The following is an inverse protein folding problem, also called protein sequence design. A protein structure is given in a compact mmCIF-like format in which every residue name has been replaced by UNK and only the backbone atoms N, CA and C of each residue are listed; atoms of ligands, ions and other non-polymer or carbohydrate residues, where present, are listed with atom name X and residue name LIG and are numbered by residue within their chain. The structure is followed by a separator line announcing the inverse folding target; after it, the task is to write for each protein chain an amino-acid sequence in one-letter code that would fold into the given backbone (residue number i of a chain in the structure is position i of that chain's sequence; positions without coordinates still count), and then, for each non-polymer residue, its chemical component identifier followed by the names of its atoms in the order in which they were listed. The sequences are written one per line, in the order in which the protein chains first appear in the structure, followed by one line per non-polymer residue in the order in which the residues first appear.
data_IF_495831074829
#
_entry.id   IF_495831074829
#
_cell.length_a   1.000
_cell.length_b   1.000
_cell.length_c   1.000
_cell.angle_alpha   90.00
_cell.angle_beta   90.00
_cell.angle_gamma   90.00
#
_symmetry.space_group_name_H-M   'P 1'
#
loop_
_entity.id
_entity.type
_entity.pdbx_description
1 polymer ?
#
# COMPACT_ATOMS: atom_id res chain seq x y z
N UNK A 1 41.29 -24.05 -5.77
CA UNK A 1 40.27 -23.00 -4.86
C UNK A 1 38.60 -23.73 -5.08
N UNK A 2 37.76 -24.35 -4.60
CA UNK A 2 36.50 -24.33 -4.87
C UNK A 2 35.84 -23.14 -4.83
N UNK A 3 35.52 -22.54 -6.17
CA UNK A 3 34.35 -21.49 -5.83
C UNK A 3 33.23 -21.57 -5.37
N UNK A 4 32.79 -21.45 -4.16
CA UNK A 4 31.65 -21.38 -3.44
C UNK A 4 30.33 -20.40 -4.10
N UNK A 5 29.54 -20.57 -4.48
CA UNK A 5 28.08 -19.98 -5.35
C UNK A 5 27.83 -19.32 -4.22
N UNK A 6 27.53 -18.09 -4.29
CA UNK A 6 26.78 -17.71 -3.02
C UNK A 6 25.69 -18.26 -3.10
N UNK A 7 25.16 -18.31 -1.75
CA UNK A 7 23.83 -19.05 -1.21
C UNK A 7 22.61 -18.19 -1.59
N UNK A 8 21.67 -18.46 -2.42
CA UNK A 8 20.59 -17.65 -2.58
C UNK A 8 19.77 -17.17 -1.50
N UNK A 9 19.86 -16.06 -1.11
CA UNK A 9 19.21 -15.04 -0.14
C UNK A 9 17.51 -16.04 -0.33
N UNK A 10 16.84 -16.24 1.05
CA UNK A 10 15.33 -16.57 1.06
C UNK A 10 14.56 -15.83 0.21
N UNK A 11 13.61 -16.38 -0.04
CA UNK A 11 12.63 -15.18 -1.04
C UNK A 11 11.75 -14.77 0.04
N UNK A 12 11.88 -13.77 0.66
CA UNK A 12 10.57 -12.96 1.73
C UNK A 12 9.24 -12.47 0.98
N UNK A 13 8.37 -13.62 1.27
CA UNK A 13 7.21 -13.63 1.16
C UNK A 13 6.50 -12.41 2.67
N UNK A 14 5.32 -11.20 2.18
CA UNK A 14 4.69 -10.82 3.29
C UNK A 14 3.49 -11.28 2.67
N UNK A 15 2.71 -11.82 3.73
CA UNK A 15 1.25 -12.79 4.14
C UNK A 15 0.66 -12.17 5.08
N UNK A 16 -0.41 -11.74 4.13
CA UNK A 16 -1.54 -10.97 5.11
C UNK A 16 -2.37 -12.65 5.66
N UNK A 17 -2.12 -12.24 7.19
CA UNK A 17 -2.93 -13.87 7.74
C UNK A 17 -4.56 -13.57 7.70
N UNK A 18 -4.95 -14.47 6.62
CA UNK A 18 -6.45 -14.80 6.72
C UNK A 18 -6.81 -15.49 8.07
N UNK A 19 -8.00 -15.02 8.54
CA UNK A 19 -8.57 -15.62 9.72
C UNK A 19 -8.92 -16.64 9.28
N UNK A 20 -8.55 -17.79 9.56
CA UNK A 20 -9.13 -19.52 9.74
C UNK A 20 -8.55 -19.87 11.19
N UNK A 21 -9.80 -19.96 11.99
CA UNK A 21 -9.43 -20.12 13.53
C UNK A 21 -8.21 -21.37 13.56
N UNK A 22 -7.28 -20.76 14.63
CA UNK A 22 -7.02 -21.41 15.49
C UNK A 22 -6.42 -21.32 17.12
N UNK A 23 -7.17 -21.51 18.35
CA UNK A 23 -7.22 -21.07 19.68
C UNK A 23 -5.65 -20.91 20.04
N UNK A 24 -5.11 -20.05 19.55
CA UNK A 24 -3.74 -19.51 20.61
C UNK A 24 -4.22 -18.44 21.86
N UNK A 25 -3.62 -18.41 22.63
CA UNK A 25 -3.70 -17.34 23.72
C UNK A 25 -2.89 -16.63 23.91
N UNK A 26 -2.55 -15.51 22.85
CA UNK A 26 -1.62 -14.58 23.62
C UNK A 26 -2.15 -12.78 23.16
N UNK A 27 -2.18 -12.29 24.67
CA UNK A 27 -2.76 -10.96 24.04
C UNK A 27 -1.85 -10.37 23.84
N UNK A 28 -2.56 -9.47 23.17
CA UNK A 28 -1.71 -8.48 21.48
C UNK A 28 -2.83 -8.50 20.06
N UNK A 29 -3.24 -6.52 20.27
CA UNK A 29 -4.22 -5.96 19.46
C UNK A 29 -5.05 -7.07 18.23
N UNK A 30 -6.39 -8.08 18.26
CA UNK A 30 -7.05 -8.17 17.36
C UNK A 30 -6.60 -8.09 16.01
N UNK A 31 -5.54 -8.90 15.54
CA UNK A 31 -5.66 -8.64 13.87
C UNK A 31 -6.98 -8.89 13.46
N UNK A 32 -7.19 -7.91 12.81
CA UNK A 32 -8.89 -8.19 12.05
C UNK A 32 -8.67 -8.63 10.76
N UNK A 33 -9.06 -10.02 11.01
CA UNK A 33 -8.37 -11.13 10.01
C UNK A 33 -9.35 -10.36 8.70
N UNK A 34 -8.28 -10.29 8.03
CA UNK A 34 -8.72 -10.14 6.26
C UNK A 34 -9.30 -11.44 5.56
N UNK A 35 -10.04 -11.20 5.09
CA UNK A 35 -10.68 -12.22 3.95
C UNK A 35 -9.37 -12.87 3.30
N UNK A 36 -9.91 -14.39 3.06
CA UNK A 36 -8.45 -15.09 2.17
C UNK A 36 -8.57 -14.42 0.96
N UNK A 37 -9.73 -14.02 0.00
CA UNK A 37 -9.42 -13.21 -1.20
C UNK A 37 -8.98 -12.25 -1.14
N UNK A 38 -8.95 -11.73 -0.37
CA UNK A 38 -8.08 -10.23 -0.26
C UNK A 38 -6.91 -10.82 0.52
N UNK A 39 -6.41 -11.71 0.87
CA UNK A 39 -5.27 -12.04 1.27
C UNK A 39 -4.46 -12.40 -0.37
N UNK A 40 -5.03 -12.90 -1.01
CA UNK A 40 -4.26 -12.95 -2.53
C UNK A 40 -3.91 -11.87 -2.86
N UNK A 41 -4.66 -10.85 -3.02
CA UNK A 41 -4.21 -9.79 -3.53
C UNK A 41 -3.07 -8.98 -3.01
N UNK A 42 -2.12 -9.04 -1.46
CA UNK A 42 -1.04 -9.06 -0.98
C UNK A 42 -0.44 -9.59 -0.99
N UNK A 43 -0.37 -11.22 -1.61
CA UNK A 43 1.06 -11.96 -2.01
C UNK A 43 1.64 -11.42 -2.84
N UNK A 44 2.80 -10.67 -2.43
CA UNK A 44 4.26 -10.40 -3.14
C UNK A 44 5.16 -11.82 -3.69
N UNK A 45 5.40 -12.10 -4.84
CA UNK A 45 7.19 -12.89 -4.30
C UNK A 45 8.24 -11.66 -4.98
N UNK A 46 8.82 -11.39 -4.08
CA UNK A 46 9.88 -10.58 -3.95
C UNK A 46 11.06 -11.21 -4.74
N UNK A 47 11.33 -10.49 -5.42
CA UNK A 47 13.17 -10.77 -5.78
C UNK A 47 13.90 -10.73 -5.28
N UNK A 48 15.18 -11.99 -5.53
CA UNK A 48 16.35 -10.73 -5.14
C UNK A 48 16.99 -9.42 -5.17
N UNK A 49 17.38 -9.13 -4.11
CA UNK A 49 17.25 -6.99 -4.37
C UNK A 49 15.78 -6.38 -4.10
N UNK A 50 14.82 -6.96 -3.89
CA UNK A 50 13.45 -6.26 -3.48
C UNK A 50 13.33 -6.91 -2.32
N UNK A 51 12.34 -6.03 -1.18
CA UNK A 51 11.64 -6.50 -0.44
C UNK A 51 9.81 -6.17 -0.37
N UNK A 52 9.40 -6.71 0.45
CA UNK A 52 7.39 -6.20 0.52
C UNK A 52 7.43 -6.73 2.17
N UNK A 53 6.05 -6.07 1.93
CA UNK A 53 5.39 -5.63 3.40
C UNK A 53 3.71 -5.40 3.13
N UNK A 54 2.81 -5.08 4.12
CA UNK A 54 1.83 -4.98 4.30
C UNK A 54 1.28 -4.10 5.21
N UNK A 55 0.76 -3.17 5.27
CA UNK A 55 -0.04 -2.31 6.54
C UNK A 55 -1.38 -2.52 6.26
N UNK A 56 -2.02 -2.70 7.45
CA UNK A 56 -3.15 -2.82 7.97
C UNK A 56 -3.31 -1.86 8.81
N UNK A 57 -4.72 -0.90 8.65
CA UNK A 57 -5.74 0.16 8.80
C UNK A 57 -7.17 -0.40 9.17
N UNK A 58 -7.53 -0.29 10.70
CA UNK A 58 -9.09 -0.09 10.77
C UNK A 58 -9.81 1.35 11.11
N UNK A 59 -10.64 1.72 10.27
CA UNK A 59 -11.19 3.07 10.24
C UNK A 59 -12.75 3.04 10.56
N UNK A 60 -13.36 3.61 11.46
CA UNK A 60 -14.30 4.36 12.00
C UNK A 60 -14.84 5.06 11.26
N UNK A 61 -15.39 4.36 9.96
CA UNK A 61 -16.23 5.14 8.84
C UNK A 61 -16.39 3.73 7.74
N UNK A 62 -17.95 3.91 7.77
CA UNK A 62 -18.50 3.04 6.44
C UNK A 62 -17.57 3.10 5.07
N UNK A 63 -17.63 1.39 4.73
CA UNK A 63 -16.91 1.16 3.42
C UNK A 63 -16.39 2.11 2.32
N UNK A 64 -17.95 2.21 1.86
CA UNK A 64 -18.02 3.24 0.88
C UNK A 64 -17.63 5.22 1.18
N UNK A 65 -17.48 5.44 2.18
CA UNK A 65 -16.99 6.48 2.61
C UNK A 65 -15.15 6.46 2.50
N UNK A 66 -14.77 5.44 2.84
CA UNK A 66 -13.21 5.41 2.53
C UNK A 66 -12.87 5.10 1.01
N UNK A 67 -13.77 4.32 0.73
CA UNK A 67 -13.20 4.20 -0.77
C UNK A 67 -13.79 5.13 -1.68
N UNK A 68 -14.80 5.94 -1.55
CA UNK A 68 -14.86 7.01 -2.47
C UNK A 68 -13.96 8.21 -2.23
N UNK A 69 -12.94 8.02 -1.54
CA UNK A 69 -11.41 8.78 -0.88
C UNK A 69 -10.53 7.86 -1.81
N UNK A 70 -10.14 6.67 -1.66
CA UNK A 70 -9.57 6.57 -2.05
C UNK A 70 -8.87 5.92 -3.41
N UNK A 71 -10.54 5.27 -3.80
CA UNK A 71 -10.62 5.35 -5.32
C UNK A 71 -9.84 6.64 -6.10
N UNK A 72 -9.86 7.81 -5.66
CA UNK A 72 -9.47 9.02 -6.45
C UNK A 72 -8.11 9.36 -6.67
N UNK A 73 -7.79 8.06 -7.75
CA UNK A 73 -5.82 7.99 -7.92
C UNK A 73 -5.35 9.54 -8.78
N UNK A 74 -6.31 10.15 -9.23
CA UNK A 74 -6.45 11.60 -9.51
C UNK A 74 -5.81 12.73 -8.14
N UNK A 75 -6.65 12.31 -7.10
CA UNK A 75 -6.49 13.51 -5.80
C UNK A 75 -5.67 12.35 -4.55
N UNK A 76 -4.78 12.21 -4.37
CA UNK A 76 -4.39 11.27 -3.40
C UNK A 76 -3.79 12.46 -2.58
N UNK A 77 -3.83 13.63 -3.05
CA UNK A 77 -3.53 14.47 -1.62
C UNK A 77 -4.47 14.75 -0.80
N UNK A 78 -5.74 14.36 -0.86
CA UNK A 78 -6.81 14.23 -0.16
C UNK A 78 -6.72 13.21 1.38
N UNK A 79 -5.77 12.43 1.24
CA UNK A 79 -4.70 11.71 2.34
C UNK A 79 -3.31 11.64 2.39
N UNK A 80 -2.83 12.00 1.45
CA UNK A 80 -1.32 11.80 1.33
C UNK A 80 -0.78 13.03 1.33
N UNK A 81 -0.43 13.25 2.65
CA UNK A 81 0.52 14.50 2.80
C UNK A 81 1.68 14.97 2.28
N UNK A 82 2.05 13.93 2.39
CA UNK A 82 3.73 13.80 1.23
C UNK A 82 3.70 14.27 -0.21
N UNK A 83 2.32 13.98 -0.48
CA UNK A 83 2.17 15.09 -1.92
C UNK A 83 1.89 16.50 -2.14
N UNK A 84 2.52 17.17 -2.62
CA UNK A 84 2.41 18.70 -2.12
C UNK A 84 1.34 19.29 -3.73
N UNK A 85 1.64 18.04 -5.05
CA UNK A 85 0.45 18.52 -6.33
C UNK A 85 0.22 17.24 -6.80
N UNK A 86 -0.75 16.45 -7.43
CA UNK A 86 -1.35 15.65 -8.32
C UNK A 86 -1.86 16.27 -9.72
N UNK A 87 -1.36 15.45 -10.74
CA UNK A 87 -1.80 15.96 -12.03
C UNK A 87 -2.48 14.26 -12.69
N UNK A 88 -3.08 14.31 -13.45
CA UNK A 88 -2.72 13.14 -14.83
C UNK A 88 -2.36 13.56 -15.56
N UNK A 89 -1.45 13.12 -16.44
CA UNK A 89 -0.61 12.17 -17.35
C UNK A 89 -1.87 12.59 -18.64
N UNK A 90 -1.06 13.57 -19.50
CA UNK A 90 -2.66 13.34 -20.75
C UNK A 90 -3.94 14.28 -20.65
N UNK A 91 -3.93 13.92 -19.48
CA UNK A 91 -5.81 14.71 -19.13
C UNK A 91 -6.68 13.44 -19.05
N UNK A 92 -7.70 13.94 -19.42
CA UNK A 92 -8.98 13.12 -19.33
C UNK A 92 -9.78 12.48 -18.00
N UNK A 93 -10.20 11.26 -18.16
CA UNK A 93 -10.39 10.91 -16.49
C UNK A 93 -10.00 9.27 -16.12
N UNK A 94 -10.04 9.23 -15.05
CA UNK A 94 -9.42 8.23 -14.60
C UNK A 94 -9.62 6.77 -15.04
N UNK A 95 -8.54 5.92 -15.52
CA UNK A 95 -8.90 4.62 -16.23
C UNK A 95 -7.75 3.85 -16.06
N UNK A 96 -7.62 2.82 -16.06
CA UNK A 96 -6.80 1.59 -15.97
C UNK A 96 -5.83 2.06 -16.85
N UNK A 97 -4.06 2.14 -16.94
CA UNK A 97 -3.19 2.73 -17.84
C UNK A 97 -3.45 4.30 -17.41
N UNK A 98 -4.27 5.13 -17.12
CA UNK A 98 -3.53 6.56 -16.64
C UNK A 98 -2.67 6.28 -15.78
N UNK A 99 -1.80 7.46 -16.27
CA UNK A 99 -0.79 7.73 -15.23
C UNK A 99 -1.14 9.58 -14.38
N UNK A 100 -0.73 8.90 -13.54
CA UNK A 100 -0.25 10.70 -12.67
C UNK A 100 1.08 11.02 -12.43
N UNK A 101 1.36 12.48 -12.48
CA UNK A 101 2.13 12.83 -11.94
C UNK A 101 2.11 13.51 -10.87
N UNK A 102 3.16 13.26 -9.74
CA UNK A 102 3.14 13.96 -8.12
C UNK A 102 4.27 14.26 -7.75
N UNK A 103 4.05 15.90 -7.10
CA UNK A 103 5.14 16.35 -6.47
C UNK A 103 5.26 16.28 -5.17
N UNK A 104 6.25 15.75 -4.38
CA UNK A 104 6.66 15.61 -3.29
C UNK A 104 7.21 17.37 -2.20
N UNK A 105 6.21 16.94 -0.89
CA UNK A 105 6.26 18.39 -0.32
C UNK A 105 8.28 18.23 -0.20
N UNK A 106 8.77 19.54 0.88
CA UNK A 106 9.93 19.64 0.77
C UNK A 106 10.63 19.12 1.54
N UNK A 107 11.74 18.30 2.01
CA UNK A 107 12.53 17.67 3.30
C UNK A 107 12.48 16.57 2.74
N UNK A 108 11.51 15.70 2.03
CA UNK A 108 11.49 14.69 1.82
C UNK A 108 12.91 14.06 0.67
N UNK A 109 13.41 12.79 0.68
CA UNK A 109 14.37 12.53 -0.84
C UNK A 109 13.83 12.24 -1.72
N UNK A 110 12.88 13.00 -2.22
CA UNK A 110 11.98 12.77 -3.37
C UNK A 110 11.69 14.02 -4.00
N UNK A 111 11.65 14.23 -5.24
CA UNK A 111 10.82 15.59 -5.85
C UNK A 111 9.53 15.01 -6.27
N UNK A 112 9.42 14.55 -7.54
CA UNK A 112 8.81 13.65 -8.15
C UNK A 112 8.23 12.05 -8.17
N UNK A 113 7.05 11.63 -8.37
CA UNK A 113 7.01 10.45 -9.05
C UNK A 113 5.81 10.03 -9.88
N UNK A 114 6.06 9.40 -10.84
CA UNK A 114 5.52 9.05 -11.87
C UNK A 114 4.31 7.83 -11.82
N UNK A 115 3.72 7.55 -11.64
CA UNK A 115 2.53 6.01 -11.20
C UNK A 115 1.54 6.60 -11.96
N UNK A 116 1.49 4.72 -12.65
CA UNK A 116 0.75 4.64 -13.38
C UNK A 116 -0.67 3.37 -12.61
N UNK A 117 -1.90 3.96 -12.97
CA UNK A 117 -2.90 3.05 -12.18
C UNK A 117 -2.83 1.67 -13.31
N UNK A 118 -3.13 0.54 -12.51
CA UNK A 118 -2.53 -1.06 -13.07
C UNK A 118 -4.10 -1.76 -12.50
N UNK A 119 -4.67 -1.16 -11.25
CA UNK A 119 -6.16 -2.05 -11.17
C UNK A 119 -7.04 -0.90 -10.56
N UNK A 120 -8.36 -0.63 -10.75
CA UNK A 120 -8.81 -0.06 -9.76
C UNK A 120 -10.52 -0.82 -10.53
N UNK A 121 -10.86 -1.54 -9.24
CA UNK A 121 -12.17 -2.41 -9.13
C UNK A 121 -13.19 -1.88 -7.93
N UNK A 122 -13.86 -1.13 -8.68
CA UNK A 122 -14.78 -0.29 -7.55
C UNK A 122 -15.97 -2.03 -7.07
N UNK A 123 -16.42 -2.68 -7.33
CA UNK A 123 -16.97 -3.89 -7.16
C UNK A 123 -16.09 -4.69 -5.68
N UNK A 124 -14.77 -4.67 -6.07
CA UNK A 124 -13.88 -5.15 -5.60
C UNK A 124 -13.04 -4.39 -3.99
N UNK A 125 -13.48 -3.14 -4.38
CA UNK A 125 -12.50 -2.20 -3.70
C UNK A 125 -10.93 -1.86 -3.95
N UNK A 126 -10.42 -2.66 -5.17
CA UNK A 126 -9.35 -2.58 -4.85
C UNK A 126 -8.13 -1.59 -5.93
N UNK A 127 -7.47 -0.91 -5.38
CA UNK A 127 -6.53 -0.34 -6.21
C UNK A 127 -5.42 -0.44 -6.44
N UNK A 128 -4.22 -0.65 -7.45
CA UNK A 128 -3.30 -1.09 -7.30
C UNK A 128 -2.41 -0.22 -8.57
N UNK A 129 -1.48 0.73 -8.14
CA UNK A 129 -0.42 1.04 -8.97
C UNK A 129 1.20 1.37 -9.01
N UNK A 130 1.78 1.58 -10.18
CA UNK A 130 3.37 0.95 -9.85
C UNK A 130 3.83 2.60 -10.19
N UNK A 131 4.98 2.93 -9.40
CA UNK A 131 6.12 3.64 -10.15
C UNK A 131 7.03 3.17 -11.51
N UNK A 132 6.95 4.30 -12.36
CA UNK A 132 6.79 4.14 -14.26
C UNK A 132 8.02 5.16 -14.09
N UNK A 133 8.40 6.12 -13.18
CA UNK A 133 9.52 6.85 -13.30
C UNK A 133 9.18 8.09 -12.06
N UNK A 134 10.27 8.83 -12.08
CA UNK A 134 10.53 10.01 -11.24
C UNK A 134 11.48 10.81 -10.52
N UNK A 135 12.04 11.28 -9.54
CA UNK A 135 12.99 11.83 -8.46
C UNK A 135 13.14 11.19 -7.62
N UNK A 136 13.41 9.95 -7.20
CA UNK A 136 13.23 9.54 -5.98
C UNK A 136 13.76 7.91 -5.80
N UNK A 137 14.21 7.41 -5.05
CA UNK A 137 14.75 6.30 -5.04
C UNK A 137 14.26 4.86 -4.91
N UNK A 138 12.48 4.71 -5.30
CA UNK A 138 11.78 3.72 -5.18
C UNK A 138 11.87 2.97 -6.21
N UNK A 139 12.55 2.60 -6.74
CA UNK A 139 12.23 1.83 -8.47
C UNK A 139 11.59 0.23 -8.44
N UNK A 140 10.55 0.22 -9.57
CA UNK A 140 9.68 -0.88 -8.99
C UNK A 140 8.92 -1.32 -8.22
N UNK A 141 8.63 -0.23 -7.13
CA UNK A 141 7.30 -0.07 -6.63
C UNK A 141 6.12 -0.30 -6.99
N UNK A 142 5.80 -1.07 -6.65
CA UNK A 142 4.02 -1.33 -6.65
C UNK A 142 3.46 -1.98 -5.99
N UNK A 143 1.80 -1.10 -5.66
CA UNK A 143 1.41 -1.12 -4.67
C UNK A 143 -0.13 -1.69 -4.96
N UNK A 144 -0.47 -2.44 -3.58
CA UNK A 144 -1.85 -3.04 -3.83
C UNK A 144 -2.68 -2.72 -2.44
N UNK A 145 -3.80 -1.82 -2.85
CA UNK A 145 -4.65 -1.03 -1.60
C UNK A 145 -6.07 -1.75 -1.50
N UNK A 146 -6.59 -2.01 -0.21
CA UNK A 146 -7.96 -3.13 -0.66
C UNK A 146 -8.58 -1.92 0.62
N UNK A 147 -9.89 -2.50 0.32
CA UNK A 147 -10.90 -1.85 1.26
C UNK A 147 -12.08 -2.57 1.41
N UNK A 148 -12.07 -3.03 2.96
CA UNK A 148 -13.20 -4.26 3.27
C UNK A 148 -13.63 -3.63 4.72
N UNK A 149 -15.33 -4.09 4.83
CA UNK A 149 -16.07 -3.68 6.33
C UNK A 149 -15.47 -4.97 7.07
N UNK A 150 -15.13 -4.03 8.08
CA UNK A 150 -14.95 -4.77 9.50
C UNK A 150 -15.87 -6.05 9.44
N UNK A 151 -15.18 -7.07 9.83
CA UNK A 151 -16.18 -8.30 10.22
C UNK A 151 -16.78 -7.69 11.88
N UNK A 152 -17.93 -9.27 11.38
CA UNK A 152 -19.50 -9.07 12.44
C UNK A 152 -18.34 -8.71 13.72
N UNK A 153 -19.42 -7.66 14.69
CA UNK A 153 -18.49 -7.36 15.91
C UNK A 153 -17.93 -5.83 16.22
N UNK A 154 -17.23 -5.19 14.85
CA UNK A 154 -16.58 -3.68 15.16
C UNK A 154 -17.29 -3.08 14.98
N UNK A 155 -18.77 -2.95 14.81
CA UNK A 155 -19.84 -1.64 14.67
C UNK A 155 -19.63 -1.39 12.95
N UNK A 156 -19.96 -0.02 12.39
CA UNK A 156 -19.69 0.42 10.68
C UNK A 156 -18.13 0.73 11.01
N UNK A 157 -17.35 -0.39 10.66
CA UNK A 157 -16.25 -0.16 10.93
C UNK A 157 -15.10 -0.42 8.98
N UNK A 158 -14.50 -0.16 8.65
CA UNK A 158 -13.47 -0.31 7.01
C UNK A 158 -11.93 -0.35 8.06
N UNK A 159 -12.05 -2.26 6.97
CA UNK A 159 -10.52 -2.45 7.45
C UNK A 159 -9.95 -1.97 6.21
N UNK A 160 -8.44 -0.96 6.12
CA UNK A 160 -7.90 -0.65 4.70
C UNK A 160 -5.93 -1.77 5.16
N UNK A 161 -6.30 -2.63 4.19
CA UNK A 161 -4.78 -2.52 3.89
C UNK A 161 -3.79 -2.53 2.46
N UNK A 162 -2.64 -1.95 2.57
CA UNK A 162 -1.89 -1.53 1.70
C UNK A 162 -0.87 -2.54 1.90
N UNK A 163 -0.54 -3.03 0.36
CA UNK A 163 0.93 -3.90 0.58
C UNK A 163 1.98 -3.38 -0.87
N UNK A 164 2.85 -3.51 -0.32
CA UNK A 164 3.58 -3.09 -1.70
C UNK A 164 4.75 -4.00 -1.87
N UNK A 165 5.73 -4.06 -3.13
CA UNK A 165 7.13 -4.62 -3.21
C UNK A 165 7.72 -3.71 -4.17
N UNK A 166 9.14 -3.14 -3.46
CA UNK A 166 9.73 -2.53 -4.20
C UNK A 166 11.04 -3.04 -4.28
N UNK A 167 12.07 -2.37 -5.06
CA UNK A 167 13.77 -2.84 -4.82
C UNK A 167 14.33 -2.09 -3.85
N UNK A 168 15.31 -2.71 -3.23
CA UNK A 168 16.01 -2.27 -2.36
C UNK A 168 16.91 -1.29 -2.56
N UNK A 169 17.53 -0.01 -2.86
CA UNK A 169 17.87 1.17 -3.11
C UNK A 169 19.30 1.11 -3.24
N UNK A 170 20.32 0.83 -4.01
CA UNK A 170 21.93 0.89 -3.75
C UNK A 170 22.12 1.65 -2.19
N UNK A 171 23.14 1.25 -1.45
CA UNK A 171 23.36 1.23 -0.09
C UNK A 171 22.40 1.45 0.97
N UNK A 172 21.40 0.46 0.78
CA UNK A 172 20.57 0.63 1.96
C UNK A 172 19.84 -0.77 1.78
N UNK A 173 19.92 -1.67 3.20
CA UNK A 173 19.25 -2.84 3.36
C UNK A 173 17.60 -2.96 3.78
N UNK A 174 17.62 -4.31 3.40
CA UNK A 174 16.25 -4.07 3.37
C UNK A 174 14.87 -4.12 4.05
N UNK A 175 15.86 -4.07 5.28
CA UNK A 175 14.74 -3.46 6.68
C UNK A 175 14.59 -2.37 6.38
N UNK A 176 16.06 -1.27 5.98
CA UNK A 176 16.16 0.11 6.32
C UNK A 176 14.76 0.84 5.35
N UNK A 177 14.71 -0.06 4.01
CA UNK A 177 13.65 0.24 2.87
C UNK A 177 12.24 0.15 3.53
N UNK A 178 12.10 -1.15 4.02
CA UNK A 178 11.01 -1.50 4.68
C UNK A 178 10.69 -0.57 5.84
N UNK A 179 11.22 -0.29 6.53
CA UNK A 179 10.73 0.70 8.06
C UNK A 179 10.49 2.46 7.34
N UNK A 180 11.38 2.46 6.14
CA UNK A 180 11.03 4.11 5.24
C UNK A 180 9.72 3.74 4.71
N UNK A 181 9.55 2.82 3.93
CA UNK A 181 8.07 2.84 3.16
C UNK A 181 7.05 2.41 4.22
N UNK A 182 6.84 1.78 4.89
CA UNK A 182 5.77 1.71 6.31
C UNK A 182 6.00 2.44 6.65
N UNK A 183 6.62 3.51 7.25
CA UNK A 183 6.58 4.69 7.70
C UNK A 183 5.72 5.49 6.80
N UNK A 184 5.83 5.78 5.71
CA UNK A 184 4.94 6.66 4.57
C UNK A 184 3.44 6.17 4.65
N UNK A 185 3.46 4.21 3.91
CA UNK A 185 2.18 3.88 4.51
C UNK A 185 1.17 4.30 5.06
N UNK A 186 2.13 4.17 6.62
CA UNK A 186 0.90 4.19 7.74
C UNK A 186 0.66 5.67 7.96
N UNK A 187 1.34 6.39 7.83
CA UNK A 187 0.80 8.01 7.57
C UNK A 187 0.21 8.16 6.83
N UNK A 188 -0.01 7.84 5.47
CA UNK A 188 -0.73 8.04 5.13
C UNK A 188 -2.38 7.48 5.33
N UNK A 189 -2.62 6.47 5.79
CA UNK A 189 -3.73 5.37 6.40
C UNK A 189 -3.90 5.91 7.51
N UNK A 190 -3.63 6.47 8.15
CA UNK A 190 -3.64 7.51 9.63
C UNK A 190 -4.59 8.56 9.01
N UNK A 191 -3.87 9.16 8.46
CA UNK A 191 -4.39 10.79 7.45
C UNK A 191 -6.09 9.90 6.64
N UNK A 192 -6.07 9.41 6.11
CA UNK A 192 -7.18 7.93 5.38
C UNK A 192 -8.19 8.12 6.50
N UNK A 193 -7.75 7.41 7.82
CA UNK A 193 -8.53 7.15 8.59
C UNK A 193 -9.47 8.34 9.00
N UNK A 194 -8.54 9.40 9.45
CA UNK A 194 -9.29 10.83 9.79
C UNK A 194 -10.08 11.48 8.96
N UNK A 195 -9.93 11.69 7.17
CA UNK A 195 -10.47 12.03 6.52
C UNK A 195 -12.09 11.34 6.42
N UNK A 196 -12.03 10.24 6.35
CA UNK A 196 -12.57 9.31 6.17
C UNK A 196 -13.76 9.41 7.61
N UNK A 197 -13.44 9.36 8.33
CA UNK A 197 -14.54 9.25 9.48
C UNK A 197 -15.06 11.13 10.26
N UNK A 198 -14.39 11.93 9.10
CA UNK A 198 -14.99 13.22 9.12
C UNK A 198 -16.13 13.01 7.94
N UNK A 199 -16.13 12.63 7.23
CA UNK A 199 -16.66 12.52 5.88
C UNK A 199 -18.04 11.19 6.68
N UNK A 200 -18.19 10.45 7.37
CA UNK A 200 -19.43 9.67 7.72
C UNK A 200 -20.19 10.90 8.94
#
# INVERSE_FOLDING_TARGET
MPYTAPRPSPQQHSRVLSGGGAKAASHGASCAAVPAEVARHHEHAARAGQCCSAVVQAIAAPVGAVWSVVRRFDRPQAYKHFIRSCRLVGGGDVAVGSVREVRVVSGLPATSSRERLEILDDERRVLSFRVVGGEHRLANYRSVTTVHEAGAGAGTGTVVVESYVVDVPHGNTADETRVFVDTIVRCNLQSLARTAERLA
#
